data_IF_623446057309
#
_entry.id   IF_623446057309
#
_cell.length_a   1.000
_cell.length_b   1.000
_cell.length_c   1.000
_cell.angle_alpha   90.00
_cell.angle_beta   90.00
_cell.angle_gamma   90.00
#
_symmetry.space_group_name_H-M   'P 1'
#
loop_
_entity.id
_entity.type
_entity.pdbx_description
1 polymer ?
#
# COMPACT_ATOMS: atom_id res chain seq x y z
N UNK A 1 20.40 19.93 -18.04
CA UNK A 1 20.82 18.25 -18.54
C UNK A 1 20.52 17.25 -16.91
N UNK A 2 20.03 16.16 -16.92
CA UNK A 2 20.02 15.41 -16.14
C UNK A 2 21.05 14.00 -16.48
N UNK A 3 22.47 13.95 -15.62
CA UNK A 3 23.42 12.99 -16.50
C UNK A 3 22.88 11.92 -15.81
N UNK A 4 22.89 10.69 -16.26
CA UNK A 4 22.67 9.37 -15.49
C UNK A 4 23.59 8.66 -14.96
N UNK A 5 23.75 8.69 -13.86
CA UNK A 5 25.40 8.55 -13.47
C UNK A 5 25.00 7.15 -12.95
N UNK A 6 25.43 6.36 -13.74
CA UNK A 6 25.17 4.58 -13.66
C UNK A 6 26.17 4.57 -12.84
N UNK A 7 25.92 4.81 -11.36
CA UNK A 7 26.91 4.23 -9.81
C UNK A 7 26.05 2.79 -9.72
N UNK A 8 26.84 1.83 -10.05
CA UNK A 8 27.25 0.51 -9.50
C UNK A 8 27.19 0.27 -7.95
N UNK A 9 25.77 -0.54 -7.78
CA UNK A 9 25.70 -0.53 -6.30
C UNK A 9 27.00 -0.86 -5.12
N UNK A 10 28.14 -1.29 -5.54
CA UNK A 10 29.82 -1.59 -4.76
C UNK A 10 29.51 -0.15 -4.47
N UNK A 11 29.86 0.82 -5.74
CA UNK A 11 30.15 2.54 -5.79
C UNK A 11 29.65 3.27 -4.53
N UNK A 12 28.15 2.88 -4.75
CA UNK A 12 27.20 3.65 -4.05
C UNK A 12 27.70 3.32 -2.38
N UNK A 13 27.47 1.94 -2.22
CA UNK A 13 28.22 1.54 -0.84
C UNK A 13 29.84 1.89 0.12
N UNK A 14 30.45 2.32 -0.98
CA UNK A 14 31.54 3.09 -0.57
C UNK A 14 31.59 4.17 -0.13
N UNK A 15 30.43 5.15 -1.14
CA UNK A 15 30.31 6.38 -0.99
C UNK A 15 29.66 6.73 0.94
N UNK A 16 28.67 5.65 1.00
CA UNK A 16 27.58 5.79 2.17
C UNK A 16 28.68 5.35 3.50
N UNK A 17 29.21 4.75 2.98
CA UNK A 17 30.55 4.18 4.34
C UNK A 17 31.43 5.43 4.59
N UNK A 18 31.60 6.57 3.72
CA UNK A 18 32.44 7.11 3.75
C UNK A 18 31.47 8.70 4.15
N UNK A 19 30.18 8.88 4.50
CA UNK A 19 29.85 9.64 5.25
C UNK A 19 29.81 9.69 6.64
N UNK A 20 29.87 11.07 7.37
CA UNK A 20 29.86 11.17 8.29
C UNK A 20 28.72 10.20 9.45
N UNK A 21 29.09 10.42 10.81
CA UNK A 21 28.27 9.42 11.70
C UNK A 21 26.39 9.92 11.36
N UNK A 22 26.65 11.58 11.64
CA UNK A 22 25.24 12.34 11.52
C UNK A 22 24.82 12.23 10.59
N UNK A 23 25.54 12.47 9.36
CA UNK A 23 24.59 11.97 7.77
C UNK A 23 24.04 10.59 7.60
N UNK A 24 24.90 9.35 8.09
CA UNK A 24 24.78 8.20 8.03
C UNK A 24 23.59 8.04 8.61
N UNK A 25 23.40 8.53 10.15
CA UNK A 25 22.18 8.36 10.70
C UNK A 25 20.53 8.60 10.19
N UNK A 26 21.26 10.22 9.36
CA UNK A 26 19.66 10.92 8.23
C UNK A 26 19.64 9.86 7.26
N UNK A 27 20.51 9.51 6.33
CA UNK A 27 20.12 8.35 5.32
C UNK A 27 19.74 7.42 5.62
N UNK A 28 20.07 7.00 7.04
CA UNK A 28 19.22 5.23 7.57
C UNK A 28 17.68 5.86 7.70
N UNK A 29 17.29 7.14 8.24
CA UNK A 29 15.80 7.49 8.51
C UNK A 29 15.42 7.74 7.27
N UNK A 30 15.80 8.30 6.10
CA UNK A 30 14.93 8.48 4.97
C UNK A 30 15.00 6.79 4.52
N UNK A 31 15.95 6.43 4.24
CA UNK A 31 15.89 4.57 3.94
C UNK A 31 14.56 4.27 4.39
N UNK A 32 14.64 4.28 6.05
CA UNK A 32 13.76 3.44 6.69
C UNK A 32 12.08 3.97 6.48
N UNK A 33 11.73 5.36 5.92
CA UNK A 33 10.79 5.84 5.86
C UNK A 33 10.46 5.91 4.36
N UNK A 34 10.97 5.22 3.44
CA UNK A 34 10.77 5.13 1.83
C UNK A 34 10.68 3.39 1.57
N UNK A 35 11.31 3.11 2.52
CA UNK A 35 12.00 1.14 2.56
C UNK A 35 10.00 1.10 3.16
N UNK A 36 9.63 1.71 4.05
CA UNK A 36 7.95 1.19 4.54
C UNK A 36 6.68 1.85 3.60
N UNK A 37 7.25 2.64 2.62
CA UNK A 37 6.10 2.85 1.82
C UNK A 37 6.05 1.89 0.83
N UNK A 38 7.10 1.12 0.94
CA UNK A 38 7.17 -0.18 -0.05
C UNK A 38 6.16 -1.31 0.66
N UNK A 39 4.98 -1.36 1.01
CA UNK A 39 4.28 -2.65 1.40
C UNK A 39 3.17 -2.43 0.26
N UNK A 40 3.34 -3.00 -0.60
CA UNK A 40 2.03 -3.52 -1.29
C UNK A 40 0.80 -3.54 0.15
N UNK A 41 -0.43 -2.73 -0.21
CA UNK A 41 -1.23 -3.58 0.99
C UNK A 41 -1.19 -4.83 0.53
N UNK A 42 -0.79 -6.10 2.11
CA UNK A 42 -0.93 -7.12 1.70
C UNK A 42 -2.44 -7.65 1.51
N UNK A 43 -2.79 -8.72 0.55
CA UNK A 43 -4.04 -8.83 0.28
C UNK A 43 -5.13 -9.55 1.11
N UNK A 44 -4.67 -9.74 1.76
CA UNK A 44 -4.82 -10.71 3.05
C UNK A 44 -5.97 -9.35 3.87
N UNK A 45 -4.81 -8.51 4.16
CA UNK A 45 -4.95 -7.12 4.88
C UNK A 45 -6.14 -6.32 4.54
N UNK A 46 -6.11 -6.40 2.97
CA UNK A 46 -6.87 -5.23 2.27
C UNK A 46 -8.25 -6.31 1.75
N UNK A 47 -8.54 -7.41 2.12
CA UNK A 47 -9.43 -8.55 1.89
C UNK A 47 -10.45 -7.76 3.36
N UNK A 48 -9.56 -8.26 4.45
CA UNK A 48 -10.13 -7.98 6.06
C UNK A 48 -10.49 -7.19 6.48
N UNK A 49 -9.89 -6.20 5.78
CA UNK A 49 -10.23 -4.88 6.58
C UNK A 49 -11.26 -3.72 5.35
N UNK A 50 -11.61 -4.63 4.10
CA UNK A 50 -12.75 -4.15 3.41
C UNK A 50 -14.28 -3.18 3.47
N UNK A 51 -14.29 -2.64 3.06
CA UNK A 51 -16.00 -2.01 3.65
C UNK A 51 -17.15 -2.96 3.62
N UNK A 52 -17.76 -3.42 5.00
CA UNK A 52 -18.78 -3.81 5.37
C UNK A 52 -20.11 -3.41 5.07
N UNK A 53 -21.22 -3.65 4.33
CA UNK A 53 -22.51 -2.87 4.08
C UNK A 53 -22.83 -2.83 5.59
N UNK A 54 -23.55 -1.68 5.95
CA UNK A 54 -24.51 -1.25 7.32
C UNK A 54 -25.47 -1.67 7.61
N UNK A 55 -26.30 -2.06 8.36
CA UNK A 55 -27.56 -2.34 8.94
C UNK A 55 -28.47 -2.31 7.49
N UNK A 56 -28.52 -0.98 7.59
CA UNK A 56 -29.91 -0.25 6.44
C UNK A 56 -29.60 -0.66 5.07
N UNK A 57 -28.20 -0.48 5.05
CA UNK A 57 -27.87 -1.27 3.60
C UNK A 57 -28.22 -2.62 3.56
N UNK A 58 -28.00 -3.58 4.39
CA UNK A 58 -29.03 -5.23 4.07
C UNK A 58 -29.78 -5.10 4.39
N UNK A 59 -30.62 -4.74 4.89
CA UNK A 59 -31.85 -4.58 4.63
C UNK A 59 -32.48 -3.86 3.16
N UNK A 60 -31.97 -3.07 2.51
CA UNK A 60 -31.84 -3.02 1.05
C UNK A 60 -32.05 -3.99 0.33
N UNK A 61 -30.62 -4.28 0.61
CA UNK A 61 -30.48 -5.89 -0.48
C UNK A 61 -31.21 -6.22 0.11
N UNK A 62 -31.87 -6.96 1.41
CA UNK A 62 -33.23 -7.52 1.40
C UNK A 62 -34.09 -7.45 0.67
N UNK A 63 -34.52 -6.12 0.99
CA UNK A 63 -35.95 -5.78 0.14
C UNK A 63 -35.91 -6.18 -1.31
N UNK A 64 -34.76 -5.42 -2.02
CA UNK A 64 -34.28 -5.35 -3.43
C UNK A 64 -34.45 -7.04 -3.50
N UNK A 65 -33.69 -8.29 -3.11
CA UNK A 65 -33.59 -9.28 -3.47
C UNK A 65 -34.88 -10.24 -3.69
N UNK A 66 -36.18 -9.81 -2.63
CA UNK A 66 -37.24 -10.36 -2.09
C UNK A 66 -38.01 -9.88 -3.48
N UNK A 67 -38.30 -8.88 -3.87
CA UNK A 67 -38.62 -8.31 -4.96
C UNK A 67 -38.25 -8.57 -5.99
N UNK A 68 -36.90 -9.08 -6.55
CA UNK A 68 -36.43 -9.25 -7.92
C UNK A 68 -37.12 -10.28 -7.83
N UNK A 69 -36.67 -11.34 -6.53
CA UNK A 69 -37.44 -13.08 -6.60
C UNK A 69 -39.02 -12.90 -6.69
N UNK A 70 -39.47 -12.40 -6.38
CA UNK A 70 -41.25 -12.19 -6.97
C UNK A 70 -41.09 -11.79 -8.35
N UNK A 71 -40.62 -10.86 -9.02
CA UNK A 71 -40.66 -10.71 -10.65
C UNK A 71 -40.25 -11.63 -11.28
N UNK A 72 -39.49 -12.50 -11.16
CA UNK A 72 -39.42 -13.89 -11.40
C UNK A 72 -40.02 -14.77 -11.85
N UNK A 73 -40.65 -15.03 -10.58
CA UNK A 73 -41.78 -16.27 -10.40
C UNK A 73 -43.30 -15.41 -11.90
N UNK A 74 -43.29 -14.03 -11.82
CA UNK A 74 -44.41 -14.04 -12.74
C UNK A 74 -43.70 -14.21 -14.15
#
# INVERSE_FOLDING_TARGET
MKVPISIEYEQLVQIIKALPPEQLRKLQMEIEKEAKKGYKQDLETLLLNGPVATEQQLQAIQKNREAINQWRKE
#
